data_IF_135007005163
#
_entry.id   IF_135007005163
#
_cell.length_a   1.000
_cell.length_b   1.000
_cell.length_c   1.000
_cell.angle_alpha   90.00
_cell.angle_beta   90.00
_cell.angle_gamma   90.00
#
_symmetry.space_group_name_H-M   'P 1'
#
loop_
_entity.id
_entity.type
_entity.pdbx_description
1 polymer ?
#
# COMPACT_ATOMS: atom_id res chain seq x y z
N UNK A 1 17.92 -4.13 7.80
CA UNK A 1 16.97 -3.60 7.50
C UNK A 1 15.86 -4.00 8.09
N UNK A 2 15.95 -5.31 8.71
CA UNK A 2 15.11 -6.10 9.71
C UNK A 2 15.94 -6.85 10.45
N UNK A 3 15.04 -6.50 11.48
CA UNK A 3 15.94 -7.30 13.01
C UNK A 3 15.52 -8.40 13.02
N UNK A 4 16.83 -9.82 12.89
CA UNK A 4 16.56 -11.41 13.23
C UNK A 4 17.50 -11.76 13.25
N UNK A 5 17.81 -13.03 13.80
CA UNK A 5 18.77 -13.87 14.34
C UNK A 5 19.37 -14.60 12.99
N UNK A 6 20.32 -13.78 12.05
CA UNK A 6 20.95 -13.84 11.01
C UNK A 6 22.22 -13.90 10.92
N UNK A 7 23.26 -13.77 12.13
CA UNK A 7 24.41 -14.32 12.91
C UNK A 7 25.36 -12.96 12.74
N UNK A 8 24.47 -11.81 12.33
CA UNK A 8 25.30 -10.57 11.97
C UNK A 8 25.52 -10.18 13.13
N UNK A 9 26.88 -9.10 13.04
CA UNK A 9 27.13 -8.00 14.15
C UNK A 9 27.64 -6.80 13.54
N UNK A 10 27.95 -6.16 14.81
CA UNK A 10 28.52 -4.62 14.84
C UNK A 10 27.27 -3.62 14.00
N UNK A 11 28.51 -3.28 13.03
CA UNK A 11 27.96 -2.01 11.80
C UNK A 11 26.69 -2.54 11.22
N UNK A 12 26.96 -4.13 10.89
CA UNK A 12 25.80 -4.93 10.32
C UNK A 12 24.47 -5.20 10.63
N UNK A 13 24.25 -4.34 11.77
CA UNK A 13 23.21 -4.42 12.22
C UNK A 13 22.62 -3.04 12.85
N UNK A 14 23.27 -1.87 11.97
CA UNK A 14 22.65 -0.18 12.36
C UNK A 14 21.73 -0.25 11.20
N UNK A 15 21.65 -0.65 9.99
CA UNK A 15 20.32 -0.57 9.32
C UNK A 15 19.57 -1.24 9.82
N UNK A 16 19.34 -2.62 10.58
CA UNK A 16 18.12 -3.53 11.48
C UNK A 16 17.39 -2.31 12.64
N UNK A 17 17.75 -1.35 13.29
CA UNK A 17 17.39 -0.72 14.04
C UNK A 17 17.81 0.89 13.94
N UNK A 18 17.33 1.85 13.59
CA UNK A 18 17.77 2.95 13.55
C UNK A 18 17.04 3.90 14.46
N UNK A 19 17.27 4.46 15.53
CA UNK A 19 17.09 4.83 17.02
C UNK A 19 16.88 6.40 16.93
N UNK A 20 15.72 7.04 17.35
CA UNK A 20 15.28 7.86 17.29
C UNK A 20 16.40 9.35 17.08
N UNK A 21 16.11 9.94 16.24
CA UNK A 21 17.40 11.04 16.17
C UNK A 21 18.37 10.60 15.21
N UNK A 22 18.59 9.25 14.74
CA UNK A 22 19.78 8.76 14.12
C UNK A 22 19.50 8.83 12.73
N UNK A 23 20.85 8.56 12.09
CA UNK A 23 20.07 8.08 10.44
C UNK A 23 21.11 6.98 9.85
N UNK A 24 20.66 6.65 8.66
CA UNK A 24 20.77 5.19 7.79
C UNK A 24 21.01 5.65 5.90
N UNK A 25 22.08 5.21 5.40
CA UNK A 25 21.38 5.23 4.01
C UNK A 25 21.22 3.78 4.12
N UNK A 26 20.29 3.46 3.51
CA UNK A 26 19.81 2.45 2.09
C UNK A 26 20.65 2.17 1.26
N UNK A 27 21.27 0.87 0.54
CA UNK A 27 21.69 0.75 -0.39
C UNK A 27 21.27 -0.18 -1.11
N UNK A 28 20.13 -0.21 -2.19
CA UNK A 28 19.66 -1.34 -2.79
C UNK A 28 20.39 -1.68 -4.43
N UNK A 29 21.02 -2.96 -4.65
CA UNK A 29 21.43 -2.12 -6.56
C UNK A 29 19.68 -3.05 -6.73
N UNK A 30 18.95 -2.87 -7.63
CA UNK A 30 18.53 -3.26 -8.68
C UNK A 30 19.15 -4.42 -9.56
N UNK A 31 19.39 -5.29 -9.32
CA UNK A 31 19.90 -6.36 -10.67
C UNK A 31 18.72 -6.75 -11.05
N UNK A 32 19.16 -7.42 -12.34
CA UNK A 32 18.38 -8.02 -14.03
C UNK A 32 17.07 -8.70 -13.45
N UNK A 33 17.68 -9.92 -12.19
CA UNK A 33 16.66 -10.62 -11.17
C UNK A 33 15.46 -10.19 -10.87
N UNK A 34 15.41 -9.10 -10.42
CA UNK A 34 14.55 -8.22 -9.64
C UNK A 34 14.32 -7.04 -10.56
N UNK A 35 13.98 -7.31 -11.96
CA UNK A 35 13.90 -6.11 -12.58
C UNK A 35 12.50 -6.43 -13.62
N UNK A 36 11.70 -6.05 -14.04
CA UNK A 36 10.37 -6.39 -14.65
C UNK A 36 11.11 -7.09 -16.33
N UNK A 37 10.43 -8.33 -16.38
CA UNK A 37 10.56 -9.13 -17.26
C UNK A 37 10.42 -8.88 -19.08
N UNK A 38 10.52 -9.49 -19.93
CA UNK A 38 9.48 -8.71 -21.55
C UNK A 38 8.25 -8.62 -21.25
N UNK A 39 7.83 -9.70 -20.62
CA UNK A 39 6.28 -10.40 -20.11
C UNK A 39 5.33 -9.43 -19.59
N UNK A 40 6.96 -8.53 -18.57
CA UNK A 40 5.72 -7.18 -17.40
C UNK A 40 5.40 -6.53 -17.95
N UNK A 41 4.96 -5.38 -17.60
CA UNK A 41 4.79 -4.11 -17.53
C UNK A 41 5.77 -3.93 -17.54
N UNK A 42 6.08 -2.07 -17.44
CA UNK A 42 6.80 -1.00 -17.94
C UNK A 42 7.33 -1.27 -16.33
N UNK A 43 6.80 -1.32 -15.52
CA UNK A 43 7.07 -1.43 -14.28
C UNK A 43 6.25 -2.09 -13.09
N UNK A 44 7.00 -2.58 -12.54
CA UNK A 44 6.65 -3.59 -11.43
C UNK A 44 6.04 -2.75 -9.94
N UNK A 45 5.06 -3.42 -9.48
CA UNK A 45 4.73 -2.58 -8.09
C UNK A 45 5.62 -3.42 -6.93
N UNK A 46 5.92 -2.84 -5.93
CA UNK A 46 6.74 -3.01 -4.98
C UNK A 46 6.43 -2.46 -3.82
N UNK A 47 6.58 -2.82 -2.55
CA UNK A 47 6.48 -1.90 -1.37
C UNK A 47 8.02 -1.61 -0.26
N UNK A 48 8.21 -0.31 0.45
CA UNK A 48 8.99 -0.46 1.59
C UNK A 48 8.54 -0.53 2.85
N UNK A 49 8.50 -1.33 4.22
CA UNK A 49 8.39 -0.70 5.27
C UNK A 49 9.54 -0.51 6.50
N UNK A 50 8.80 -0.32 7.23
CA UNK A 50 9.75 -0.44 8.87
C UNK A 50 9.93 -1.95 8.98
N UNK A 51 10.80 -2.25 9.20
CA UNK A 51 10.73 -4.05 9.96
C UNK A 51 11.33 -4.14 11.29
N UNK A 52 11.16 -3.83 12.39
CA UNK A 52 11.67 -3.50 13.43
C UNK A 52 10.70 -4.45 14.74
N UNK A 53 9.54 -4.44 14.62
CA UNK A 53 7.99 -5.14 14.54
C UNK A 53 6.91 -4.48 13.43
N UNK A 54 7.09 -5.75 12.83
CA UNK A 54 6.53 -5.11 11.37
C UNK A 54 5.13 -4.92 11.31
N UNK A 55 4.35 -5.82 12.00
CA UNK A 55 2.56 -5.39 12.43
C UNK A 55 2.81 -4.13 13.05
N UNK A 56 3.05 -3.90 13.74
CA UNK A 56 3.23 -2.15 14.66
C UNK A 56 3.73 -1.37 13.70
N UNK A 57 4.61 -1.51 13.44
CA UNK A 57 5.61 -0.57 12.30
C UNK A 57 4.50 -0.37 11.38
N UNK A 58 3.97 -1.30 10.66
CA UNK A 58 2.77 -0.64 9.41
C UNK A 58 1.65 -0.04 10.08
N UNK A 59 1.08 -0.85 10.83
CA UNK A 59 -0.18 -0.14 11.23
C UNK A 59 -0.01 1.17 11.77
N UNK A 60 1.56 1.75 12.54
CA UNK A 60 1.81 3.46 12.82
C UNK A 60 1.59 4.10 11.54
N UNK A 61 1.84 3.53 10.10
CA UNK A 61 1.90 3.94 8.93
C UNK A 61 3.21 4.14 8.25
N UNK A 62 4.20 3.35 8.67
CA UNK A 62 5.71 2.96 7.73
C UNK A 62 5.72 1.96 6.85
N UNK A 63 5.07 2.68 5.86
CA UNK A 63 4.32 1.84 4.82
C UNK A 63 4.30 2.97 3.17
N UNK A 64 5.19 2.50 2.29
CA UNK A 64 5.09 2.81 1.05
C UNK A 64 5.21 2.27 -0.29
N UNK A 65 5.04 2.81 -1.31
CA UNK A 65 5.51 2.10 -2.74
C UNK A 65 6.64 2.31 -3.54
N UNK A 66 7.18 1.06 -3.98
CA UNK A 66 8.52 1.28 -4.80
C UNK A 66 8.22 1.01 -5.85
N UNK A 67 8.68 1.77 -6.52
CA UNK A 67 7.83 1.00 -8.38
C UNK A 67 9.46 0.63 -9.07
N UNK A 68 9.86 -0.24 -9.30
CA UNK A 68 10.79 -0.71 -10.04
C UNK A 68 10.61 -1.34 -11.78
N UNK A 69 11.01 -0.18 -11.93
CA UNK A 69 11.30 -0.46 -13.84
C UNK A 69 12.08 -0.68 -14.67
N UNK A 70 11.81 -1.44 -15.90
CA UNK A 70 12.57 -0.90 -16.93
C UNK A 70 13.76 -0.52 -17.27
N UNK A 71 14.73 -0.94 -17.93
CA UNK A 71 15.68 0.48 -17.98
C UNK A 71 15.56 0.87 -19.51
N UNK A 72 15.59 2.05 -19.22
CA UNK A 72 15.36 3.17 -20.42
C UNK A 72 14.00 3.59 -20.07
N UNK A 73 13.08 2.98 -19.45
CA UNK A 73 11.52 3.67 -19.50
C UNK A 73 11.21 4.92 -19.03
N UNK A 74 12.19 5.13 -17.79
CA UNK A 74 12.47 6.64 -17.62
C UNK A 74 12.96 7.61 -18.01
N UNK A 75 12.02 8.33 -18.91
CA UNK A 75 12.73 9.53 -19.36
C UNK A 75 12.26 10.68 -18.26
N UNK A 76 13.54 11.73 -18.39
CA UNK A 76 13.19 12.18 -17.08
C UNK A 76 11.98 13.72 -16.87
N UNK A 77 11.25 13.38 -18.13
CA UNK A 77 10.51 14.15 -18.11
C UNK A 77 8.53 13.61 -18.15
N UNK A 78 8.70 12.80 -17.63
CA UNK A 78 7.52 11.96 -17.38
C UNK A 78 7.55 11.42 -16.28
N UNK A 79 6.29 11.64 -15.42
CA UNK A 79 6.25 11.21 -13.84
C UNK A 79 6.25 9.47 -13.88
N UNK A 80 7.44 9.02 -13.71
CA UNK A 80 7.59 7.31 -13.47
C UNK A 80 7.78 6.41 -14.13
N UNK A 81 8.19 6.46 -15.87
CA UNK A 81 9.31 5.04 -16.47
C UNK A 81 7.61 4.09 -16.60
N UNK A 82 6.23 4.49 -16.13
CA UNK A 82 5.45 3.34 -16.06
C UNK A 82 5.04 3.43 -18.13
N UNK A 83 5.19 4.69 -18.18
CA UNK A 83 4.70 5.02 -19.92
C UNK A 83 3.27 5.42 -20.62
N UNK A 84 2.95 5.64 -18.78
CA UNK A 84 1.27 6.18 -18.81
C UNK A 84 1.34 7.61 -18.28
N UNK A 85 0.11 8.28 -19.07
CA UNK A 85 0.13 9.78 -18.51
C UNK A 85 -0.24 9.84 -17.39
N UNK A 86 -0.88 9.04 -16.53
CA UNK A 86 -1.09 8.91 -14.75
C UNK A 86 -0.82 7.61 -14.38
N UNK A 87 -0.16 7.67 -13.40
CA UNK A 87 0.00 6.84 -12.88
C UNK A 87 -0.80 6.65 -10.82
N UNK A 88 -1.10 5.80 -10.40
CA UNK A 88 -1.66 5.72 -9.25
C UNK A 88 -1.20 4.51 -8.29
N UNK A 89 -0.96 5.01 -7.21
CA UNK A 89 -0.47 3.79 -6.26
C UNK A 89 -1.50 3.83 -5.18
N UNK A 90 -2.40 2.49 -5.28
CA UNK A 90 -3.22 2.14 -3.75
C UNK A 90 -2.67 1.11 -3.05
N UNK A 91 -3.00 1.29 -1.99
CA UNK A 91 -2.78 0.40 -0.88
C UNK A 91 -4.21 0.05 -0.14
N UNK A 92 -4.73 -0.88 -0.09
CA UNK A 92 -5.99 -1.86 0.32
C UNK A 92 -5.34 -2.20 1.48
N UNK A 93 -5.93 -1.92 3.08
CA UNK A 93 -5.68 -2.55 4.12
C UNK A 93 -6.97 -1.92 5.22
N UNK A 94 -7.32 -2.79 5.70
CA UNK A 94 -7.79 -2.73 7.23
C UNK A 94 -6.71 -2.11 8.34
N UNK A 95 -6.59 -0.88 8.11
CA UNK A 95 -5.80 -0.30 9.41
C UNK A 95 -5.77 -0.38 10.63
N UNK A 96 -4.91 -1.50 11.44
CA UNK A 96 -6.09 -1.64 12.58
C UNK A 96 -5.17 -0.89 13.67
N UNK A 97 -5.48 0.07 14.17
CA UNK A 97 -4.77 1.47 15.02
C UNK A 97 -4.77 0.45 16.96
N UNK A 98 -5.14 -0.69 17.04
CA UNK A 98 -4.71 -1.34 18.13
C UNK A 98 -3.53 -2.29 18.05
N UNK A 99 -3.07 -2.12 17.15
CA UNK A 99 -1.49 -2.76 16.55
C UNK A 99 -0.44 -1.40 16.90
N UNK A 100 -1.01 0.29 16.37
CA UNK A 100 0.15 0.76 16.57
C UNK A 100 0.41 1.49 17.70
N UNK A 101 1.97 1.73 17.14
CA UNK A 101 2.91 2.25 18.60
C UNK A 101 1.78 3.38 19.43
N UNK A 102 1.04 3.83 18.80
CA UNK A 102 0.58 5.49 19.21
C UNK A 102 -0.63 5.25 19.58
N UNK A 103 -1.03 3.90 19.96
CA UNK A 103 -2.15 3.82 20.96
C UNK A 103 -2.50 4.56 22.25
N UNK A 104 -1.89 4.28 22.66
CA UNK A 104 -1.59 4.77 24.27
C UNK A 104 -1.57 6.47 24.07
N UNK A 105 -1.29 7.00 23.32
CA UNK A 105 -0.95 8.47 22.91
C UNK A 105 -2.68 8.83 22.50
N UNK A 106 -3.16 8.40 21.20
CA UNK A 106 -4.77 8.26 20.89
C UNK A 106 -5.39 8.33 21.76
N UNK A 107 -5.13 6.90 22.38
CA UNK A 107 -6.66 7.43 24.00
C UNK A 107 -6.11 8.36 24.67
N UNK A 108 -4.87 8.74 24.97
CA UNK A 108 -5.00 9.62 26.13
C UNK A 108 -5.40 11.42 25.27
N UNK A 109 -4.79 11.61 24.05
CA UNK A 109 -5.44 12.67 23.83
C UNK A 109 -7.09 12.50 22.48
N UNK A 110 -7.52 11.80 22.45
CA UNK A 110 -8.92 11.79 21.98
C UNK A 110 -10.30 11.25 22.86
N UNK A 111 -9.73 10.26 23.57
CA UNK A 111 -11.15 9.67 24.48
C UNK A 111 -11.12 10.84 25.23
N UNK A 112 -12.56 11.21 25.94
CA UNK A 112 -12.70 11.78 26.81
C UNK A 112 -12.39 11.36 27.95
N UNK A 113 -12.57 10.00 28.63
CA UNK A 113 -12.21 9.38 29.66
C UNK A 113 -11.26 7.91 29.49
N UNK A 114 -10.11 8.34 29.37
CA UNK A 114 -8.98 7.52 28.98
C UNK A 114 -8.61 6.04 29.43
N UNK A 115 -9.17 6.91 30.84
CA UNK A 115 -8.79 5.31 32.33
C UNK A 115 -10.09 4.50 32.54
N UNK A 116 -11.27 4.59 31.56
CA UNK A 116 -12.49 3.91 31.56
C UNK A 116 -11.95 2.91 30.25
N UNK A 117 -11.19 3.35 29.32
CA UNK A 117 -11.28 2.89 28.48
C UNK A 117 -10.44 1.18 28.42
N UNK A 118 -11.18 0.40 28.17
CA UNK A 118 -10.79 -1.37 27.66
C UNK A 118 -10.20 -1.79 26.24
N UNK A 119 -8.76 -2.08 26.48
CA UNK A 119 -8.43 -2.14 24.90
C UNK A 119 -8.56 -3.82 24.40
N UNK A 120 -9.18 -4.62 25.46
CA UNK A 120 -9.56 -6.18 25.57
C UNK A 120 -11.19 -5.87 24.76
N UNK A 121 -12.06 -5.00 24.85
CA UNK A 121 -13.31 -5.07 24.37
C UNK A 121 -13.52 -4.77 22.75
N UNK A 122 -13.97 -5.68 22.64
CA UNK A 122 -14.54 -5.75 21.21
C UNK A 122 -14.78 -5.07 20.06
N UNK A 123 -15.69 -3.69 20.75
CA UNK A 123 -16.22 -2.81 20.68
C UNK A 123 -15.00 -1.39 20.43
N UNK A 124 -14.54 -1.73 21.16
CA UNK A 124 -13.05 -0.51 21.27
C UNK A 124 -12.04 -0.61 20.27
N UNK A 125 -12.22 -2.42 19.87
CA UNK A 125 -11.04 -2.60 19.14
C UNK A 125 -11.40 -2.54 17.49
N UNK A 126 -12.83 -3.28 17.23
CA UNK A 126 -13.54 -2.69 16.25
C UNK A 126 -13.58 -1.45 15.33
N UNK A 127 -13.82 -0.62 16.44
CA UNK A 127 -13.89 0.91 16.48
C UNK A 127 -12.63 1.36 15.79
N UNK A 128 -11.32 0.74 16.08
CA UNK A 128 -10.15 1.00 15.68
C UNK A 128 -9.17 0.64 14.31
N UNK A 129 -9.93 -0.23 13.77
CA UNK A 129 -10.13 -0.66 12.53
C UNK A 129 -10.76 0.06 11.40
N UNK A 130 -9.87 0.73 10.96
CA UNK A 130 -9.96 2.11 9.88
C UNK A 130 -9.99 1.26 8.53
N UNK A 131 -10.91 0.60 7.76
CA UNK A 131 -10.82 0.25 6.39
C UNK A 131 -10.86 0.90 5.41
N UNK A 132 -9.49 1.35 4.92
CA UNK A 132 -8.85 2.31 4.01
C UNK A 132 -8.43 1.85 2.32
N UNK A 133 -8.17 3.01 2.03
CA UNK A 133 -7.64 3.20 0.59
C UNK A 133 -6.62 4.40 0.78
N UNK A 134 -5.25 4.11 0.95
CA UNK A 134 -4.39 4.88 1.22
C UNK A 134 -4.34 5.43 2.27
N UNK A 135 -5.33 5.24 3.40
CA UNK A 135 -5.44 5.72 4.84
C UNK A 135 -6.90 6.44 4.44
N UNK A 136 -7.68 6.46 3.58
CA UNK A 136 -8.71 7.03 3.46
C UNK A 136 -9.80 6.19 3.12
N UNK A 137 -10.74 6.53 4.18
CA UNK A 137 -12.17 6.01 4.26
C UNK A 137 -13.73 6.75 3.84
N UNK A 138 -14.42 5.99 4.12
CA UNK A 138 -15.83 6.77 3.49
C UNK A 138 -15.79 7.58 1.98
N UNK A 139 -14.78 7.36 1.03
CA UNK A 139 -14.98 7.78 -0.36
C UNK A 139 -14.45 9.74 -0.26
N UNK A 140 -13.38 9.82 0.78
CA UNK A 140 -12.72 10.81 0.94
C UNK A 140 -11.28 11.27 0.53
N UNK A 141 -10.39 9.61 -0.31
CA UNK A 141 -9.19 10.05 -1.01
C UNK A 141 -9.68 10.98 -1.98
N UNK A 142 -8.68 11.78 -2.21
CA UNK A 142 -8.84 12.87 -3.10
C UNK A 142 -7.96 12.76 -4.37
N UNK A 143 -7.76 13.24 -5.18
CA UNK A 143 -6.21 13.22 -6.64
C UNK A 143 -6.56 12.07 -7.44
N UNK A 144 -7.20 11.38 -7.67
CA UNK A 144 -8.10 9.93 -8.73
C UNK A 144 -8.45 10.64 -9.55
N UNK A 145 -7.72 11.81 -10.75
CA UNK A 145 -8.82 12.39 -11.52
C UNK A 145 -7.80 11.86 -12.93
N UNK A 146 -8.21 11.73 -14.20
CA UNK A 146 -7.62 10.90 -15.26
C UNK A 146 -8.09 11.57 -16.14
N UNK A 147 -7.77 11.81 -17.37
CA UNK A 147 -8.56 12.10 -18.76
C UNK A 147 -9.13 10.65 -19.78
N UNK A 148 -10.34 10.44 -20.35
CA UNK A 148 -10.62 9.54 -20.93
C UNK A 148 -9.94 9.02 -22.09
N UNK A 149 -9.99 8.37 -22.49
CA UNK A 149 -8.62 7.76 -23.62
C UNK A 149 -7.26 7.37 -23.41
N UNK A 150 -6.83 8.08 -21.83
CA UNK A 150 -5.39 8.35 -21.69
C UNK A 150 -5.28 6.69 -20.67
N UNK A 151 -3.80 6.66 -21.23
CA UNK A 151 -3.35 4.99 -20.59
C UNK A 151 -2.73 5.42 -19.80
N UNK A 152 -3.52 4.26 -18.31
CA UNK A 152 -3.08 4.51 -16.87
C UNK A 152 -3.13 3.59 -16.49
N UNK A 153 -1.67 3.63 -15.68
CA UNK A 153 -1.09 2.52 -14.59
C UNK A 153 -1.71 2.46 -13.09
N UNK A 154 -2.02 1.16 -12.79
CA UNK A 154 -2.13 1.44 -11.33
C UNK A 154 -1.55 0.79 -10.56
N UNK A 155 -0.90 0.88 -9.36
CA UNK A 155 -0.26 0.32 -8.83
C UNK A 155 -0.77 -0.51 -7.47
N UNK A 156 -1.25 -1.65 -7.53
CA UNK A 156 -1.92 -2.17 -6.48
C UNK A 156 -1.19 -2.81 -5.44
N UNK A 157 -1.56 -2.73 -3.74
CA UNK A 157 -1.33 -3.55 -3.41
C UNK A 157 -2.06 -3.97 -2.06
N UNK A 158 -2.15 -5.18 -1.67
CA UNK A 158 -2.64 -5.28 -0.36
C UNK A 158 -1.92 -5.36 0.80
N UNK A 159 -2.30 -5.08 2.29
CA UNK A 159 -1.38 -4.87 3.30
C UNK A 159 -2.16 -5.57 4.59
N UNK A 160 -1.94 -5.76 5.43
CA UNK A 160 -2.64 -6.37 6.78
C UNK A 160 -2.49 -7.83 7.53
N UNK A 161 -3.29 -8.37 8.01
CA UNK A 161 -3.35 -9.45 8.27
C UNK A 161 -4.47 -10.71 7.51
N UNK A 162 -4.92 -11.89 8.48
CA UNK A 162 -5.80 -12.50 7.67
C UNK A 162 -7.00 -11.96 6.98
N UNK A 163 -7.86 -11.57 7.75
CA UNK A 163 -8.76 -10.24 7.50
C UNK A 163 -8.76 -9.56 6.36
N UNK A 164 -7.30 -9.08 5.92
CA UNK A 164 -6.83 -8.17 4.66
C UNK A 164 -7.51 -9.25 3.31
N UNK A 165 -8.42 -10.28 2.80
CA UNK A 165 -8.99 -9.92 1.68
C UNK A 165 -9.78 -8.86 0.96
N UNK A 166 -9.14 -8.32 -0.22
CA UNK A 166 -9.68 -7.37 -0.59
C UNK A 166 -9.89 -7.60 -2.53
N UNK A 167 -11.08 -7.19 -2.63
CA UNK A 167 -11.80 -7.53 -4.25
C UNK A 167 -11.88 -5.78 -5.03
N UNK A 168 -10.70 -5.50 -5.22
CA UNK A 168 -10.82 -3.75 -5.66
C UNK A 168 -11.42 -3.91 -7.19
N UNK A 169 -12.57 -3.19 -7.09
CA UNK A 169 -13.57 -3.25 -8.14
C UNK A 169 -13.40 -1.86 -8.84
N UNK A 170 -13.30 -1.34 -10.00
CA UNK A 170 -13.40 -0.26 -10.13
C UNK A 170 -14.50 -0.15 -11.55
N UNK A 171 -15.51 0.57 -11.04
CA UNK A 171 -17.08 1.16 -11.58
C UNK A 171 -16.59 1.57 -13.01
N UNK A 172 -17.52 0.77 -13.39
CA UNK A 172 -17.61 1.12 -15.11
C UNK A 172 -16.35 1.01 -15.87
N UNK A 173 -15.16 0.40 -15.62
CA UNK A 173 -13.93 -0.05 -16.35
C UNK A 173 -13.55 -0.81 -16.26
N UNK A 174 -12.55 -1.44 -16.79
CA UNK A 174 -11.93 -2.86 -16.82
C UNK A 174 -10.43 -2.65 -16.71
N UNK A 175 -9.69 -3.56 -16.14
CA UNK A 175 -8.37 -2.96 -16.70
C UNK A 175 -7.58 -4.27 -17.12
N UNK A 176 -6.56 -4.36 -17.68
CA UNK A 176 -5.16 -5.56 -17.84
C UNK A 176 -4.37 -5.84 -16.87
N UNK A 177 -4.08 -7.15 -16.46
CA UNK A 177 -3.13 -7.13 -15.93
C UNK A 177 -2.32 -8.77 -16.21
N UNK A 178 -1.15 -8.90 -16.52
CA UNK A 178 -0.22 -9.98 -17.13
C UNK A 178 -0.90 -10.45 -18.73
N UNK A 179 -1.55 -9.27 -19.30
CA UNK A 179 -2.52 -10.18 -20.38
C UNK A 179 -3.74 -10.62 -20.42
N UNK A 180 -4.42 -10.33 -18.94
CA UNK A 180 -5.73 -10.71 -18.86
C UNK A 180 -6.53 -9.74 -18.59
N UNK A 181 -7.79 -9.89 -18.88
CA UNK A 181 -8.48 -8.66 -18.84
C UNK A 181 -9.67 -8.85 -17.29
N UNK A 182 -9.71 -7.72 -16.55
CA UNK A 182 -10.25 -7.87 -15.54
C UNK A 182 -11.33 -6.61 -15.03
N UNK A 183 -11.73 -7.01 -13.91
CA UNK A 183 -12.98 -5.71 -13.60
C UNK A 183 -13.11 -5.71 -12.00
N UNK A 184 -12.24 -7.39 -11.16
CA UNK A 184 -12.11 -7.03 -9.86
C UNK A 184 -10.34 -7.52 -9.79
N UNK A 185 -9.97 -7.05 -9.02
CA UNK A 185 -8.68 -7.98 -8.51
C UNK A 185 -8.60 -8.15 -7.06
N UNK A 186 -8.22 -9.50 -6.83
CA UNK A 186 -8.04 -10.14 -5.42
C UNK A 186 -6.88 -9.19 -4.90
N UNK A 187 -6.57 -8.80 -4.01
CA UNK A 187 -5.45 -8.39 -2.96
C UNK A 187 -5.75 -8.92 -1.66
N UNK A 188 -4.47 -9.89 -1.18
CA UNK A 188 -4.19 -10.48 -0.21
C UNK A 188 -3.04 -9.75 0.38
N UNK A 189 -2.63 -10.25 2.02
CA UNK A 189 -1.39 -9.61 2.47
C UNK A 189 -0.01 -9.78 1.72
N UNK A 190 0.89 -8.41 1.44
CA UNK A 190 1.78 -8.32 0.75
C UNK A 190 1.42 -8.93 -1.01
N UNK A 191 0.27 -8.66 -1.25
CA UNK A 191 0.22 -8.53 -2.62
C UNK A 191 0.53 -7.79 -3.22
N UNK A 192 1.04 -7.56 -4.79
CA UNK A 192 1.80 -6.67 -5.29
C UNK A 192 1.40 -6.95 -6.87
N UNK A 193 0.27 -6.05 -7.75
CA UNK A 193 0.24 -6.09 -8.82
C UNK A 193 0.45 -4.99 -9.32
N UNK A 194 0.73 -5.11 -10.92
CA UNK A 194 0.47 -3.95 -11.68
C UNK A 194 -1.08 -4.21 -12.73
N UNK A 195 -1.72 -2.97 -12.72
CA UNK A 195 -2.67 -2.92 -13.39
C UNK A 195 -2.95 -1.88 -14.56
N UNK A 196 -3.20 -2.35 -15.82
CA UNK A 196 -2.95 -1.11 -16.51
C UNK A 196 -4.55 -0.93 -17.80
N UNK A 197 -5.06 0.60 -17.78
CA UNK A 197 -6.27 0.57 -17.88
C UNK A 197 -6.26 2.17 -18.86
N UNK A 198 -7.11 2.16 -19.87
CA UNK A 198 -7.61 3.52 -20.89
C UNK A 198 -8.84 3.42 -20.05
N UNK A 199 -9.37 4.15 -19.86
CA UNK A 199 -10.79 5.12 -19.36
C UNK A 199 -11.44 5.64 -20.28
N UNK A 200 -12.91 4.95 -20.69
CA UNK A 200 -13.55 4.79 -21.64
C UNK A 200 -14.40 6.27 -21.52
N UNK A 201 -15.28 5.79 -20.23
CA UNK A 201 -16.21 6.88 -20.19
C UNK A 201 -16.16 7.69 -19.27
N UNK A 202 -16.40 9.20 -19.65
CA UNK A 202 -16.05 10.08 -18.71
C UNK A 202 -17.26 10.26 -17.56
N UNK A 203 -17.03 10.74 -16.04
CA UNK A 203 -17.85 10.85 -15.15
C UNK A 203 -16.67 10.46 -13.68
N UNK A 204 -17.79 10.54 -13.29
CA UNK A 204 -17.58 10.43 -11.29
C UNK A 204 -17.36 8.63 -11.03
N UNK A 205 -16.39 7.69 -10.94
CA UNK A 205 -16.72 6.34 -10.61
C UNK A 205 -16.37 6.43 -9.06
N UNK A 206 -16.53 5.09 -8.98
CA UNK A 206 -16.46 4.55 -8.01
C UNK A 206 -15.34 3.71 -7.59
N UNK A 207 -14.19 3.59 -6.47
CA UNK A 207 -13.22 2.55 -6.53
C UNK A 207 -13.89 2.00 -5.19
N UNK A 208 -13.98 0.54 -5.18
CA UNK A 208 -14.39 -0.55 -3.82
C UNK A 208 -13.33 -2.02 -3.67
N UNK A 209 -14.00 -2.39 -2.28
CA UNK A 209 -13.80 -3.58 -1.49
C UNK A 209 -15.48 -4.17 -2.12
N UNK A 210 -15.16 -5.04 -2.92
CA UNK A 210 -16.40 -5.72 -2.47
C UNK A 210 -16.35 -7.12 -1.52
N UNK A 211 -15.58 -7.05 -0.50
CA UNK A 211 -15.57 -7.84 0.23
C UNK A 211 -16.76 -7.04 1.16
N UNK A 212 -18.19 -7.89 1.26
CA UNK A 212 -19.23 -7.35 2.33
C UNK A 212 -18.94 -6.81 3.45
N UNK A 213 -17.76 -6.96 4.53
CA UNK A 213 -17.46 -6.75 5.13
C UNK A 213 -16.87 -5.15 5.34
N UNK A 214 -15.95 -4.89 4.20
CA UNK A 214 -15.20 -3.50 4.20
C UNK A 214 -16.04 -2.88 3.62
N UNK A 215 -17.02 -2.93 2.77
CA UNK A 215 -18.19 -2.18 2.22
C UNK A 215 -18.95 -1.32 3.26
N UNK A 216 -19.09 -1.90 4.88
CA UNK A 216 -19.61 -1.51 5.70
C UNK A 216 -19.28 0.11 6.14
#
# INVERSE_FOLDING_TARGET
>A
GALYPDGTGGKSKEDDFVVPGGNYTYTWPVRKDYSPTLADSNCLTWIYHSHIDTPRDIASGLIGPLLVCKKGTADETSIEGTGAVNAFALMFSIVDENFSWYLDENINTFCLEPATVDKEDEGFQTSNRMHAINGYIYGNLPGLEMCADTFTSWHLFGMGSEIDIHAAYFYGHTFTSRDQRADVIGLFPATFITAEMTPGSPGRWLITCQVNEHLR
#
